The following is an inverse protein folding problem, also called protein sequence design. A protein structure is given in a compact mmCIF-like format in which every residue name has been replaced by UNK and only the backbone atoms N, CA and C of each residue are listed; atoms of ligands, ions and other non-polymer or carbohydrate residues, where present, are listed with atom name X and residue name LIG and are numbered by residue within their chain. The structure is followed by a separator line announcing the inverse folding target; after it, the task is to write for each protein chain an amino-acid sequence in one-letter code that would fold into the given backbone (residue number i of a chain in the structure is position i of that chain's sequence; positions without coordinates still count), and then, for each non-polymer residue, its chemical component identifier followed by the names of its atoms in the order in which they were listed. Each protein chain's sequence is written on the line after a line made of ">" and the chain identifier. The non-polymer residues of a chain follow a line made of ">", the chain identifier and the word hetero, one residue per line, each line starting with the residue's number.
data_IF_013010897994
#
_entry.id   IF_013010897994
#
_cell.length_a   1.000
_cell.length_b   1.000
_cell.length_c   1.000
_cell.angle_alpha   90.00
_cell.angle_beta   90.00
_cell.angle_gamma   90.00
#
_symmetry.space_group_name_H-M   'P 1'
#
loop_
_entity.id
_entity.type
_entity.pdbx_description
1 polymer ?
#
# COMPACT_ATOMS: atom_id res chain seq x y z
N UNK A 1 13.20 -9.57 4.14
CA UNK A 1 13.45 -8.06 3.18
C UNK A 1 13.48 -8.76 2.00
N UNK A 2 12.51 -8.40 1.03
CA UNK A 2 12.45 -8.39 -1.01
C UNK A 2 13.96 -7.97 -1.72
N UNK A 3 14.20 -8.87 -2.27
CA UNK A 3 15.84 -8.45 -3.30
C UNK A 3 15.01 -7.46 -4.66
N UNK A 4 16.14 -6.71 -4.93
CA UNK A 4 15.38 -5.88 -6.20
C UNK A 4 15.93 -6.35 -7.08
N UNK A 5 15.02 -6.38 -8.48
CA UNK A 5 15.20 -6.69 -9.75
C UNK A 5 16.81 -5.86 -10.16
N UNK A 6 17.65 -6.80 -10.78
CA UNK A 6 18.16 -6.57 -11.57
C UNK A 6 18.53 -6.94 -12.93
N UNK A 7 18.53 -5.83 -14.12
CA UNK A 7 18.64 -6.28 -15.59
C UNK A 7 19.53 -5.57 -15.63
N UNK A 8 20.24 -7.45 -16.66
CA UNK A 8 21.83 -6.66 -16.71
C UNK A 8 22.03 -6.53 -18.67
N UNK A 9 22.05 -5.91 -19.28
CA UNK A 9 22.12 -5.19 -20.60
C UNK A 9 23.68 -4.34 -20.78
N UNK A 10 23.62 -4.07 -22.50
CA UNK A 10 24.14 -2.92 -22.90
C UNK A 10 23.17 -2.22 -23.62
N UNK A 11 22.57 -1.18 -22.71
CA UNK A 11 21.27 -0.30 -23.28
C UNK A 11 21.76 0.40 -24.06
N UNK A 12 22.48 0.70 -25.38
CA UNK A 12 22.83 1.64 -26.34
C UNK A 12 22.38 1.25 -27.38
N UNK A 13 22.21 2.55 -28.41
CA UNK A 13 21.73 2.18 -29.60
C UNK A 13 22.81 1.19 -30.67
N UNK A 14 24.10 0.84 -30.21
CA UNK A 14 25.47 -0.26 -30.77
C UNK A 14 25.03 -1.88 -30.43
N UNK A 15 25.40 -2.42 -31.38
CA UNK A 15 24.53 -3.71 -31.72
C UNK A 15 25.83 -4.41 -30.21
N UNK A 16 25.37 -5.43 -29.06
CA UNK A 16 26.07 -6.23 -28.32
C UNK A 16 27.66 -6.59 -29.03
N UNK A 17 28.22 -6.59 -28.32
CA UNK A 17 29.75 -6.68 -28.97
C UNK A 17 30.42 -8.65 -28.37
N UNK A 18 29.62 -9.21 -29.46
CA UNK A 18 29.96 -10.34 -29.09
C UNK A 18 31.21 -11.22 -28.61
N UNK A 19 32.16 -10.21 -29.01
CA UNK A 19 33.67 -10.94 -28.34
C UNK A 19 34.17 -10.10 -26.86
N UNK A 20 32.96 -9.56 -26.36
CA UNK A 20 32.93 -9.03 -24.80
C UNK A 20 31.95 -9.55 -23.99
N UNK A 21 30.79 -10.17 -24.46
CA UNK A 21 30.11 -10.94 -23.71
C UNK A 21 30.27 -12.79 -23.53
N UNK A 22 30.99 -13.20 -24.47
CA UNK A 22 30.53 -14.33 -24.65
C UNK A 22 29.51 -15.05 -25.32
N UNK A 23 29.87 -16.35 -25.51
CA UNK A 23 29.27 -16.83 -25.95
C UNK A 23 27.39 -17.08 -25.61
N UNK A 24 27.18 -16.96 -24.60
CA UNK A 24 26.29 -17.03 -22.90
C UNK A 24 25.92 -15.87 -22.97
N UNK A 25 26.46 -14.91 -22.95
CA UNK A 25 26.13 -13.38 -22.53
C UNK A 25 25.28 -12.64 -23.76
N UNK A 26 25.44 -13.32 -25.14
CA UNK A 26 24.08 -12.66 -25.86
C UNK A 26 22.76 -13.16 -25.51
N UNK A 27 22.78 -13.94 -25.54
CA UNK A 27 21.42 -14.81 -25.33
C UNK A 27 20.70 -14.04 -23.77
N UNK A 28 21.74 -13.54 -22.80
CA UNK A 28 21.57 -14.02 -21.15
C UNK A 28 20.95 -12.32 -21.68
N UNK A 29 21.45 -11.01 -22.35
CA UNK A 29 21.59 -9.79 -22.30
C UNK A 29 20.24 -9.75 -23.08
N UNK A 30 19.92 -10.41 -24.21
CA UNK A 30 18.66 -9.96 -24.98
C UNK A 30 17.30 -10.48 -23.66
N UNK A 31 17.45 -11.61 -23.47
CA UNK A 31 16.36 -11.45 -22.72
C UNK A 31 16.03 -10.86 -21.64
N UNK A 32 17.07 -10.31 -20.76
CA UNK A 32 17.09 -9.62 -19.88
C UNK A 32 16.51 -7.81 -19.75
N UNK A 33 16.72 -7.41 -21.63
CA UNK A 33 16.44 -6.53 -22.01
C UNK A 33 14.71 -6.31 -22.40
N UNK A 34 14.66 -7.58 -22.92
CA UNK A 34 13.00 -8.32 -23.33
C UNK A 34 12.16 -7.32 -21.83
N UNK A 35 12.81 -8.52 -20.89
CA UNK A 35 11.99 -8.65 -19.48
C UNK A 35 11.96 -7.41 -18.59
N UNK A 36 13.25 -6.47 -18.93
CA UNK A 36 12.81 -4.93 -18.80
C UNK A 36 11.81 -4.03 -19.84
N UNK A 37 11.84 -4.16 -21.03
CA UNK A 37 10.80 -4.14 -22.01
C UNK A 37 9.44 -4.56 -21.29
N UNK A 38 9.62 -5.62 -21.05
CA UNK A 38 8.01 -6.06 -20.54
C UNK A 38 7.76 -4.93 -19.23
N UNK A 39 8.34 -5.02 -18.51
CA UNK A 39 7.82 -4.56 -17.30
C UNK A 39 7.84 -2.68 -17.46
N UNK A 40 8.46 -2.28 -18.44
CA UNK A 40 7.97 -1.19 -18.42
C UNK A 40 7.13 -0.75 -19.67
N UNK A 41 6.75 -1.77 -20.45
CA UNK A 41 4.79 -1.72 -20.48
C UNK A 41 3.85 -2.09 -20.12
N UNK A 42 4.36 -2.61 -18.85
CA UNK A 42 3.73 -2.85 -17.86
C UNK A 42 3.12 -2.08 -16.85
N UNK A 43 3.91 -0.58 -16.98
CA UNK A 43 4.13 0.38 -15.97
C UNK A 43 2.84 1.02 -15.69
N UNK A 44 2.28 1.36 -17.17
CA UNK A 44 0.71 2.05 -16.90
C UNK A 44 -0.70 1.45 -16.50
N UNK A 45 -0.10 -0.06 -17.00
CA UNK A 45 -1.65 -1.07 -16.21
C UNK A 45 -1.33 -0.93 -14.32
N UNK A 46 -0.05 -1.44 -14.30
CA UNK A 46 0.61 -2.00 -12.86
C UNK A 46 0.14 -0.32 -11.92
N UNK A 47 0.17 0.79 -12.64
CA UNK A 47 0.35 1.92 -11.97
C UNK A 47 -1.28 1.95 -11.40
N UNK A 48 -2.00 1.64 -12.74
CA UNK A 48 -3.81 1.67 -12.72
C UNK A 48 -4.42 0.61 -11.65
N UNK A 49 -3.53 -0.51 -11.19
CA UNK A 49 -3.70 -1.08 -10.64
C UNK A 49 -3.77 -0.62 -9.01
N UNK A 50 -2.52 -0.23 -8.67
CA UNK A 50 -1.74 0.52 -7.75
C UNK A 50 -3.12 1.74 -6.74
N UNK A 51 -3.64 2.55 -7.73
CA UNK A 51 -4.40 3.31 -7.58
C UNK A 51 -5.44 3.07 -7.30
N UNK A 52 -5.97 1.64 -7.69
CA UNK A 52 -7.31 0.89 -7.28
C UNK A 52 -7.00 0.36 -5.77
N UNK A 53 -5.63 0.25 -5.38
CA UNK A 53 -5.41 -0.51 -3.94
C UNK A 53 -5.53 0.59 -3.33
N UNK A 54 -4.80 1.66 -3.78
CA UNK A 54 -4.42 2.52 -2.90
C UNK A 54 -5.87 3.23 -2.34
N UNK A 55 -7.00 3.62 -3.47
CA UNK A 55 -7.95 3.47 -3.19
C UNK A 55 -8.95 3.10 -2.27
N UNK A 56 -9.04 1.75 -2.45
CA UNK A 56 -9.37 0.28 -1.50
C UNK A 56 -8.79 0.65 -0.12
N UNK A 57 -7.60 1.28 -0.09
CA UNK A 57 -6.77 1.19 1.47
C UNK A 57 -7.52 2.53 2.24
N UNK A 58 -8.00 3.45 1.04
CA UNK A 58 -8.59 4.69 1.79
C UNK A 58 -9.80 4.79 2.66
N UNK A 59 -10.55 3.86 0.99
CA UNK A 59 -12.02 4.09 1.65
C UNK A 59 -12.43 3.38 3.19
N UNK A 60 -11.07 1.95 3.16
CA UNK A 60 -11.61 1.11 4.57
C UNK A 60 -11.00 1.92 5.59
N UNK A 61 -9.86 2.83 5.06
CA UNK A 61 -9.53 3.93 6.57
C UNK A 61 -10.53 4.77 6.84
N UNK A 62 -11.30 5.42 6.03
CA UNK A 62 -12.18 6.10 6.09
C UNK A 62 -13.46 5.05 6.32
N UNK A 63 -13.93 4.30 6.57
CA UNK A 63 -15.07 4.05 6.61
C UNK A 63 -14.66 3.40 8.36
N UNK A 64 -13.29 2.91 8.52
CA UNK A 64 -13.14 2.72 9.77
C UNK A 64 -12.90 4.13 10.75
N UNK A 65 -12.66 5.05 10.58
CA UNK A 65 -12.41 6.37 11.36
C UNK A 65 -14.22 7.17 11.07
N UNK A 66 -14.79 7.13 10.01
CA UNK A 66 -16.29 7.44 10.46
C UNK A 66 -16.85 6.85 11.54
N UNK A 67 -16.60 5.21 11.72
CA UNK A 67 -17.35 4.34 12.91
C UNK A 67 -16.77 4.95 13.84
N UNK A 68 -15.40 4.85 14.30
CA UNK A 68 -14.62 5.31 15.73
C UNK A 68 -15.10 7.08 16.09
N UNK A 69 -15.55 7.37 15.40
CA UNK A 69 -15.54 9.36 15.62
C UNK A 69 -17.07 9.18 16.02
N UNK A 70 -18.41 8.49 15.18
CA UNK A 70 -19.71 7.72 15.35
C UNK A 70 -19.95 6.84 16.78
N UNK A 71 -18.95 6.25 17.32
CA UNK A 71 -19.02 5.71 18.35
C UNK A 71 -18.10 6.86 19.41
N UNK A 72 -17.13 7.68 19.29
CA UNK A 72 -17.14 8.67 20.10
C UNK A 72 -17.96 9.72 20.44
N UNK A 73 -18.40 10.07 19.51
CA UNK A 73 -19.78 10.95 19.98
C UNK A 73 -20.79 10.66 20.57
N UNK A 74 -21.07 9.51 20.43
CA UNK A 74 -22.07 8.77 21.33
C UNK A 74 -21.84 8.15 22.76
N UNK A 75 -21.08 8.19 22.83
CA UNK A 75 -19.86 8.25 24.25
C UNK A 75 -19.83 10.14 24.75
N UNK A 76 -20.49 11.19 23.84
CA UNK A 76 -19.97 12.63 24.62
C UNK A 76 -21.26 12.96 25.02
N UNK A 77 -21.38 13.90 26.83
CA UNK A 77 -22.26 14.16 27.13
C UNK A 77 -23.12 15.32 26.44
N UNK A 78 -24.35 15.24 26.51
CA UNK A 78 -24.83 16.57 25.18
C UNK A 78 -25.07 17.86 25.99
N UNK A 79 -25.47 18.02 27.44
CA UNK A 79 -24.88 19.03 28.44
C UNK A 79 -23.69 19.51 28.78
N UNK A 80 -23.35 19.48 30.31
CA UNK A 80 -22.18 19.79 30.78
C UNK A 80 -20.86 18.72 30.87
N UNK A 81 -20.13 18.97 30.87
CA UNK A 81 -18.48 18.45 31.21
C UNK A 81 -17.72 17.99 29.84
N UNK A 82 -18.47 18.39 28.61
CA UNK A 82 -17.68 18.00 27.23
C UNK A 82 -16.50 17.64 27.07
N UNK A 83 -15.36 18.60 27.50
CA UNK A 83 -13.90 18.67 27.85
C UNK A 83 -13.61 17.38 28.48
N UNK A 84 -13.98 17.05 29.69
CA UNK A 84 -13.39 15.90 30.78
C UNK A 84 -13.99 14.76 30.19
N UNK A 85 -14.87 14.52 29.67
CA UNK A 85 -15.40 13.47 28.55
C UNK A 85 -14.51 13.04 27.44
N UNK A 86 -14.42 13.90 26.69
CA UNK A 86 -13.64 13.91 25.44
C UNK A 86 -11.91 13.62 25.76
N UNK A 87 -11.09 14.47 26.77
CA UNK A 87 -9.98 14.03 27.52
C UNK A 87 -10.04 12.66 27.86
N UNK A 88 -10.83 12.61 28.89
CA UNK A 88 -11.13 10.51 29.41
C UNK A 88 -11.59 9.43 27.88
N UNK A 89 -12.18 9.94 27.08
CA UNK A 89 -12.12 9.13 26.08
C UNK A 89 -11.19 9.14 25.12
N UNK A 90 -10.51 10.22 25.00
CA UNK A 90 -8.29 10.22 24.67
C UNK A 90 -7.62 9.21 25.03
N UNK A 91 -7.97 9.56 26.89
CA UNK A 91 -6.97 8.68 27.45
C UNK A 91 -7.33 7.48 27.57
N UNK A 92 -8.52 6.83 27.32
CA UNK A 92 -8.95 5.43 26.86
C UNK A 92 -8.95 5.07 25.36
N UNK A 93 -8.39 5.55 24.67
CA UNK A 93 -9.06 5.09 22.91
C UNK A 93 -8.39 3.83 22.71
N UNK A 94 -7.53 3.37 23.46
CA UNK A 94 -7.42 2.01 22.91
C UNK A 94 -8.54 0.78 23.56
N UNK A 95 -9.08 1.49 24.62
CA UNK A 95 -9.99 0.33 25.42
C UNK A 95 -11.56 0.97 24.57
N UNK A 96 -11.81 2.07 23.90
CA UNK A 96 -13.13 2.06 22.66
C UNK A 96 -13.29 1.80 21.67
N UNK A 97 -11.60 0.97 21.12
CA UNK A 97 -11.55 0.77 19.83
C UNK A 97 -11.67 -1.63 20.37
N UNK A 98 -11.60 -1.57 21.70
CA UNK A 98 -11.93 -2.93 21.94
C UNK A 98 -13.27 -3.45 22.44
N UNK A 99 -14.13 -2.30 22.30
CA UNK A 99 -15.82 -2.77 22.06
C UNK A 99 -15.96 -3.54 21.02
N UNK A 100 -16.56 -4.67 21.74
CA UNK A 100 -17.04 -6.13 20.51
C UNK A 100 -17.44 -5.42 19.05
N UNK A 101 -18.51 -4.66 19.31
CA UNK A 101 -18.79 -4.24 17.92
C UNK A 101 -17.85 -3.42 17.03
N UNK A 102 -17.01 -3.06 17.68
CA UNK A 102 -15.74 -1.45 17.42
C UNK A 102 -14.80 -2.54 16.40
N UNK A 103 -14.30 -3.52 17.43
CA UNK A 103 -13.87 -4.76 17.41
C UNK A 103 -13.63 -5.46 16.10
N UNK A 104 -14.74 -5.89 16.39
CA UNK A 104 -15.03 -7.16 15.14
C UNK A 104 -15.66 -6.77 13.62
N UNK A 105 -16.00 -5.31 13.66
CA UNK A 105 -15.82 -4.62 12.41
C UNK A 105 -14.55 -4.05 11.79
N UNK A 106 -13.77 -3.53 12.55
CA UNK A 106 -12.23 -3.24 12.40
C UNK A 106 -11.23 -4.81 12.04
N UNK A 107 -12.15 -5.85 12.66
CA UNK A 107 -11.10 -6.87 12.42
C UNK A 107 -11.76 -7.19 10.70
N UNK A 108 -12.93 -7.79 10.48
CA UNK A 108 -13.18 -7.96 9.43
C UNK A 108 -13.19 -6.62 7.84
N UNK A 109 -12.99 -5.46 8.57
CA UNK A 109 -12.47 -4.54 7.48
C UNK A 109 -10.87 -4.16 7.71
N UNK A 110 -10.15 -4.88 8.43
CA UNK A 110 -8.59 -5.11 8.43
C UNK A 110 -8.35 -6.21 7.32
#
# INVERSE_FOLDING_TARGET
>A
PEVSRVYIGSFNDKPVKESAVGPIGKELFEKEQDDLLSDLKDIPKKACDRRINEFVKRARAAKIHAYIIGHLKNQMPTMMGKAKAQQKLIDNLEGEFMEPYVYEFIADVL
#
